data_IF_747791184355
#
_entry.id   IF_747791184355
#
_cell.length_a   1.000
_cell.length_b   1.000
_cell.length_c   1.000
_cell.angle_alpha   90.00
_cell.angle_beta   90.00
_cell.angle_gamma   90.00
#
_symmetry.space_group_name_H-M   'P 1'
#
loop_
_entity.id
_entity.type
_entity.pdbx_description
1 polymer ?
#
# COMPACT_ATOMS: atom_id res chain seq x y z
N UNK A 1 -24.29 -13.18 30.24
CA UNK A 1 -22.96 -12.83 30.08
C UNK A 1 -22.08 -14.10 29.73
N UNK A 2 -21.28 -15.27 30.23
CA UNK A 2 -20.56 -15.88 29.88
C UNK A 2 -20.27 -16.14 28.04
N UNK A 3 -21.48 -16.47 27.09
CA UNK A 3 -21.48 -16.55 25.54
C UNK A 3 -21.00 -15.27 25.39
N UNK A 4 -21.16 -14.17 25.86
CA UNK A 4 -21.29 -12.84 25.31
C UNK A 4 -19.94 -12.34 25.83
N UNK A 5 -18.97 -12.93 26.07
CA UNK A 5 -17.47 -12.64 26.57
C UNK A 5 -16.67 -13.82 25.57
N UNK A 6 -17.25 -14.56 25.04
CA UNK A 6 -16.39 -15.64 24.72
C UNK A 6 -16.89 -15.61 22.85
N UNK A 7 -18.06 -15.14 22.26
CA UNK A 7 -18.94 -14.85 20.94
C UNK A 7 -18.31 -14.07 20.59
N UNK A 8 -17.80 -13.91 19.34
CA UNK A 8 -17.32 -12.12 18.03
C UNK A 8 -16.37 -12.95 17.80
N UNK A 9 -15.44 -11.38 17.14
CA UNK A 9 -14.84 -11.32 15.98
C UNK A 9 -13.77 -10.71 16.30
N UNK A 10 -13.63 -10.33 17.76
CA UNK A 10 -12.75 -9.22 18.03
C UNK A 10 -11.09 -9.89 18.02
N UNK A 11 -10.82 -10.61 18.46
CA UNK A 11 -9.64 -11.51 18.12
C UNK A 11 -8.80 -11.67 16.95
N UNK A 12 -9.34 -12.02 15.74
CA UNK A 12 -9.47 -11.59 14.29
C UNK A 12 -9.29 -10.55 14.09
N UNK A 13 -10.51 -9.70 14.23
CA UNK A 13 -10.43 -7.60 13.91
C UNK A 13 -8.99 -7.51 14.64
N UNK A 14 -8.81 -7.51 15.53
CA UNK A 14 -7.53 -6.90 16.14
C UNK A 14 -6.05 -7.29 15.49
N UNK A 15 -6.06 -8.53 15.06
CA UNK A 15 -4.98 -8.93 14.09
C UNK A 15 -4.55 -8.55 13.04
N UNK A 16 -6.32 -8.26 12.44
CA UNK A 16 -6.10 -7.68 10.89
C UNK A 16 -6.24 -6.64 11.21
N UNK A 17 -6.56 -5.50 12.00
CA UNK A 17 -6.08 -3.81 12.02
C UNK A 17 -4.99 -3.90 12.75
N UNK A 18 -4.03 -4.54 13.32
CA UNK A 18 -2.49 -4.43 13.21
C UNK A 18 -1.90 -5.11 12.25
N UNK A 19 -2.32 -5.42 11.21
CA UNK A 19 -1.58 -5.89 9.48
C UNK A 19 -2.09 -4.68 8.97
N UNK A 20 -3.43 -4.55 9.03
CA UNK A 20 -3.59 -2.91 8.30
C UNK A 20 -2.64 -1.70 8.97
N UNK A 21 -2.63 -1.42 9.87
CA UNK A 21 -1.70 -0.40 10.76
C UNK A 21 -0.24 -0.62 10.02
N UNK A 22 0.15 -1.80 10.01
CA UNK A 22 1.69 -2.16 9.79
C UNK A 22 1.80 -2.10 7.80
N UNK A 23 0.49 -2.38 6.84
CA UNK A 23 0.37 -1.89 6.03
C UNK A 23 0.81 -0.54 5.27
N UNK A 24 0.06 0.21 6.30
CA UNK A 24 -0.18 1.84 5.98
C UNK A 24 1.10 2.39 6.11
N UNK A 25 1.82 2.01 7.13
CA UNK A 25 3.71 2.27 7.51
C UNK A 25 4.56 1.19 6.30
N UNK A 26 3.90 -0.07 5.81
CA UNK A 26 5.02 -0.13 4.66
C UNK A 26 4.51 0.79 3.69
N UNK A 27 3.48 0.92 2.95
CA UNK A 27 3.19 2.03 2.14
C UNK A 27 3.74 3.44 2.14
N UNK A 28 3.66 3.56 3.18
CA UNK A 28 4.20 4.99 3.33
C UNK A 28 5.67 5.20 3.14
N UNK A 29 6.55 4.09 4.00
CA UNK A 29 7.48 4.05 3.96
C UNK A 29 8.73 3.61 2.83
N UNK A 30 7.85 2.51 2.04
CA UNK A 30 7.68 2.30 0.11
C UNK A 30 7.83 3.27 -0.29
N UNK A 31 7.26 4.20 -0.45
CA UNK A 31 7.30 5.56 -1.15
C UNK A 31 7.78 6.89 -1.09
N UNK A 32 8.65 7.09 -0.24
CA UNK A 32 9.88 7.58 0.67
C UNK A 32 10.97 6.96 -0.28
N UNK A 33 11.30 5.65 0.01
CA UNK A 33 12.21 5.02 -0.33
C UNK A 33 12.09 4.57 -2.14
N UNK A 34 11.27 4.75 -2.50
CA UNK A 34 10.61 4.87 -3.81
C UNK A 34 11.22 6.11 -4.88
N UNK A 35 10.57 7.29 -3.98
CA UNK A 35 11.46 8.45 -4.50
C UNK A 35 12.45 8.60 -4.46
N UNK A 36 13.23 8.11 -3.21
CA UNK A 36 14.59 8.57 -2.90
C UNK A 36 15.76 7.49 -4.22
N UNK A 37 14.78 6.17 -4.45
CA UNK A 37 15.19 5.47 -5.74
C UNK A 37 15.64 5.92 -6.78
N UNK A 38 14.27 7.12 -7.45
CA UNK A 38 14.07 7.51 -8.32
C UNK A 38 15.75 8.43 -8.38
N UNK A 39 15.95 9.26 -7.31
CA UNK A 39 16.65 9.81 -7.79
C UNK A 39 18.02 9.62 -7.23
N UNK A 40 18.83 8.24 -7.00
CA UNK A 40 19.61 7.53 -6.63
C UNK A 40 19.95 6.84 -8.57
N UNK A 41 19.09 6.76 -9.03
CA UNK A 41 19.06 5.90 -10.24
C UNK A 41 19.00 6.89 -11.27
N UNK A 42 19.39 8.42 -11.10
CA UNK A 42 18.96 9.45 -11.88
C UNK A 42 17.10 9.34 -12.93
N UNK A 43 16.86 9.20 -12.38
CA UNK A 43 14.80 8.62 -12.80
C UNK A 43 14.45 10.30 -12.99
N UNK A 44 13.75 9.78 -14.25
CA UNK A 44 12.03 10.59 -14.68
C UNK A 44 11.39 11.05 -13.66
N UNK A 45 10.82 12.17 -13.32
CA UNK A 45 9.97 12.57 -13.00
C UNK A 45 8.75 12.41 -13.78
N UNK A 46 8.25 12.65 -15.02
CA UNK A 46 7.65 12.16 -16.24
C UNK A 46 6.67 11.12 -15.77
N UNK A 47 7.07 10.11 -14.93
CA UNK A 47 6.13 9.03 -15.27
C UNK A 47 5.17 8.96 -14.06
N UNK A 48 5.10 10.30 -13.09
CA UNK A 48 4.13 11.04 -12.04
C UNK A 48 3.62 12.00 -12.53
N UNK A 49 3.48 13.03 -13.86
CA UNK A 49 2.15 13.88 -14.02
C UNK A 49 1.30 13.17 -14.31
N UNK A 50 0.17 14.01 -13.79
CA UNK A 50 -1.19 13.96 -12.78
C UNK A 50 -2.01 14.07 -14.32
N UNK A 51 -1.56 14.19 -15.19
CA UNK A 51 -1.91 13.97 -16.47
C UNK A 51 -2.51 12.11 -16.85
N UNK A 52 -1.46 11.43 -16.58
CA UNK A 52 -1.18 9.95 -16.91
C UNK A 52 -1.99 9.17 -16.46
N UNK A 53 -2.21 9.78 -15.04
CA UNK A 53 -2.88 8.64 -13.85
C UNK A 53 -4.41 9.44 -13.93
N UNK A 54 -4.60 10.51 -14.45
CA UNK A 54 -6.32 11.09 -14.64
C UNK A 54 -6.37 10.68 -15.92
N UNK A 55 -6.30 10.24 -16.95
CA UNK A 55 -6.31 9.48 -18.60
C UNK A 55 -6.69 7.96 -17.99
N UNK A 56 -5.64 7.64 -17.06
CA UNK A 56 -5.99 5.93 -16.25
C UNK A 56 -7.04 5.98 -15.58
N UNK A 57 -8.01 7.36 -14.80
CA UNK A 57 -9.23 6.78 -13.93
C UNK A 57 -9.23 6.74 -12.52
N UNK A 58 -7.66 5.26 -12.29
CA UNK A 58 -7.95 4.93 -10.82
C UNK A 58 -7.34 5.82 -9.42
N UNK A 59 -8.47 6.34 -8.37
CA UNK A 59 -8.46 6.99 -7.00
C UNK A 59 -6.88 6.96 -6.22
N UNK A 60 -6.71 5.59 -6.48
CA UNK A 60 -5.63 5.31 -5.06
C UNK A 60 -4.28 5.93 -6.32
N UNK A 61 -4.40 5.62 -7.29
CA UNK A 61 -3.15 5.54 -8.57
C UNK A 61 -3.04 7.15 -8.43
N UNK A 62 -3.99 7.44 -9.03
CA UNK A 62 -3.90 9.10 -8.57
C UNK A 62 -3.21 9.95 -7.72
N UNK A 63 -3.98 9.56 -6.07
CA UNK A 63 -3.60 9.56 -5.01
C UNK A 63 -1.49 9.33 -4.28
N UNK A 64 -1.35 7.78 -4.62
CA UNK A 64 -0.01 7.68 -4.92
C UNK A 64 0.93 8.45 -5.76
N UNK A 65 0.62 8.73 -7.32
CA UNK A 65 1.17 9.68 -8.18
C UNK A 65 1.65 11.30 -6.95
N UNK A 66 0.32 11.40 -6.87
CA UNK A 66 1.01 12.95 -5.77
C UNK A 66 1.60 12.77 -4.88
N UNK A 67 1.85 11.55 -4.03
CA UNK A 67 2.53 11.78 -2.89
C UNK A 67 3.73 11.38 -3.44
N UNK A 68 4.10 10.81 -4.51
CA UNK A 68 5.52 10.64 -5.46
C UNK A 68 5.97 12.17 -5.61
N UNK A 69 4.98 12.99 -6.54
CA UNK A 69 5.29 14.37 -6.30
C UNK A 69 5.32 15.05 -5.69
N UNK A 70 4.92 15.39 -4.77
CA UNK A 70 5.01 15.81 -3.68
C UNK A 70 6.73 15.49 -2.48
N UNK A 71 7.16 14.70 -2.80
CA UNK A 71 8.40 14.08 -2.42
C UNK A 71 9.42 14.28 -3.18
N UNK A 72 9.47 14.07 -4.72
CA UNK A 72 10.61 14.80 -5.90
C UNK A 72 10.31 15.85 -5.88
N UNK A 73 9.53 16.54 -5.27
CA UNK A 73 9.25 18.20 -5.66
C UNK A 73 8.82 18.25 -7.35
N UNK A 74 9.20 19.68 -7.77
CA UNK A 74 9.32 19.75 -9.34
C UNK A 74 10.73 19.62 -9.76
N UNK A 75 11.82 19.67 -8.98
CA UNK A 75 13.25 19.57 -9.30
C UNK A 75 13.69 19.25 -8.38
N UNK A 76 15.27 18.76 -8.66
CA UNK A 76 16.50 18.61 -7.59
C UNK A 76 17.70 18.82 -8.07
N UNK A 77 18.83 19.17 -7.41
CA UNK A 77 20.13 19.03 -7.84
C UNK A 77 20.08 18.19 -8.61
N UNK A 78 20.74 16.63 -8.06
CA UNK A 78 20.82 15.30 -8.47
C UNK A 78 19.43 15.29 -9.93
N UNK A 79 18.02 15.29 -9.69
CA UNK A 79 17.39 15.46 -10.89
C UNK A 79 17.74 15.91 -12.06
N UNK A 80 18.43 17.39 -11.87
CA UNK A 80 18.52 18.40 -12.75
C UNK A 80 20.20 17.61 -13.25
N UNK A 81 21.44 17.60 -12.70
CA UNK A 81 22.85 17.12 -13.03
C UNK A 81 22.74 15.79 -14.36
N UNK A 82 21.39 15.21 -14.37
CA UNK A 82 21.35 14.11 -15.71
C UNK A 82 20.36 14.85 -16.83
N UNK A 83 20.17 15.99 -16.55
CA UNK A 83 18.74 16.49 -18.04
C UNK A 83 19.46 16.05 -19.37
N UNK A 84 20.98 16.00 -19.64
CA UNK A 84 21.11 15.44 -21.12
C UNK A 84 21.05 14.34 -21.14
N UNK A 85 21.02 13.38 -20.08
CA UNK A 85 21.11 11.32 -20.60
C UNK A 85 20.16 10.50 -21.86
N UNK A 86 21.03 9.99 -22.20
CA UNK A 86 20.73 9.52 -23.59
C UNK A 86 19.58 8.26 -22.89
N UNK A 87 18.73 7.78 -21.84
CA UNK A 87 18.14 7.26 -21.19
C UNK A 87 16.50 7.71 -21.73
N UNK A 88 16.05 6.61 -22.72
CA UNK A 88 14.76 6.76 -23.08
C UNK A 88 13.80 6.72 -22.04
N UNK A 89 14.09 5.84 -21.60
CA UNK A 89 12.82 5.21 -20.43
C UNK A 89 13.54 4.68 -19.42
N UNK A 90 13.04 4.53 -17.75
CA UNK A 90 13.11 3.91 -16.52
C UNK A 90 12.60 2.59 -16.33
N UNK A 91 12.97 1.48 -15.80
CA UNK A 91 12.75 0.45 -15.67
C UNK A 91 11.56 0.36 -15.00
N UNK A 92 10.65 -0.95 -14.72
CA UNK A 92 9.23 -0.69 -14.23
C UNK A 92 9.41 -0.22 -12.89
N UNK A 93 9.91 -1.07 -12.09
CA UNK A 93 10.50 -0.60 -11.14
C UNK A 93 10.47 0.29 -10.13
N UNK A 94 10.63 1.93 -11.56
CA UNK A 94 10.40 2.90 -11.34
C UNK A 94 9.34 3.73 -11.98
N UNK A 95 9.62 3.59 -13.15
CA UNK A 95 8.19 4.26 -13.74
C UNK A 95 6.88 3.78 -13.36
N UNK A 96 6.31 2.27 -12.96
CA UNK A 96 5.50 1.76 -12.84
C UNK A 96 5.22 1.63 -11.33
N UNK A 97 5.47 2.87 -10.21
CA UNK A 97 5.27 3.28 -9.30
C UNK A 97 3.84 3.18 -8.74
N UNK A 98 3.59 4.45 -9.15
CA UNK A 98 1.91 4.99 -9.38
C UNK A 98 1.20 3.81 -9.42
N UNK A 99 1.34 3.45 -10.81
CA UNK A 99 0.40 1.59 -10.85
C UNK A 99 0.31 0.54 -9.76
N UNK A 100 1.40 0.13 -9.84
CA UNK A 100 1.45 -0.66 -8.45
C UNK A 100 1.69 0.08 -7.04
N UNK A 101 1.51 0.95 -6.68
CA UNK A 101 1.45 1.07 -5.35
C UNK A 101 0.18 1.40 -5.09
N UNK A 102 -0.56 2.49 -6.31
CA UNK A 102 -2.03 3.04 -6.02
C UNK A 102 -2.74 1.36 -6.08
N UNK A 103 -2.63 0.07 -6.91
CA UNK A 103 -3.07 -1.03 -6.46
C UNK A 103 -3.38 -1.36 -5.20
N UNK A 104 -2.01 -1.03 -4.74
CA UNK A 104 -2.03 -1.90 -2.84
C UNK A 104 -2.61 -0.60 -1.99
N UNK A 105 -2.62 0.69 -2.26
CA UNK A 105 -3.26 1.81 -1.74
C UNK A 105 -5.58 1.36 -1.86
N UNK A 106 -5.71 0.84 -3.21
CA UNK A 106 -6.86 0.38 -2.76
C UNK A 106 -7.00 -0.54 -2.27
N UNK A 107 -6.51 -1.58 -2.30
CA UNK A 107 -6.46 -2.93 -1.19
C UNK A 107 -6.46 -2.39 0.19
N UNK A 108 -5.30 -1.64 0.56
CA UNK A 108 -5.59 -1.02 1.51
C UNK A 108 -6.48 -0.28 2.29
N UNK A 109 -7.48 0.45 1.72
CA UNK A 109 -8.59 1.03 2.19
C UNK A 109 -9.71 -0.06 2.00
N UNK A 110 -9.84 -0.62 1.16
CA UNK A 110 -10.99 -1.76 1.05
C UNK A 110 -10.87 -2.68 2.22
N UNK A 111 -9.83 -3.07 2.73
CA UNK A 111 -9.78 -3.89 4.02
C UNK A 111 -9.63 -2.97 5.01
N UNK A 112 -9.27 -1.49 5.43
CA UNK A 112 -9.74 -0.40 6.32
C UNK A 112 -11.30 -0.75 6.10
N UNK A 113 -11.90 0.08 5.55
CA UNK A 113 -13.42 -0.31 5.69
C UNK A 113 -14.10 -1.45 5.80
N UNK A 114 -13.71 -2.17 5.72
CA UNK A 114 -14.39 -3.74 6.32
C UNK A 114 -14.04 -3.97 7.95
N UNK A 115 -13.01 -3.62 7.87
CA UNK A 115 -12.06 -3.42 9.32
C UNK A 115 -12.91 -2.44 10.41
N UNK A 116 -12.86 -1.53 9.87
CA UNK A 116 -13.33 -0.36 10.41
C UNK A 116 -15.13 -0.30 11.01
N UNK A 117 -15.80 -1.34 9.78
CA UNK A 117 -17.57 -1.68 10.17
C UNK A 117 -17.37 -2.94 11.78
N UNK A 118 -16.44 -3.71 11.48
CA UNK A 118 -16.36 -4.79 12.31
C UNK A 118 -15.68 -4.57 13.35
N UNK A 119 -15.09 -3.73 13.43
CA UNK A 119 -14.78 -2.82 14.44
C UNK A 119 -15.54 -2.42 15.75
N UNK A 120 -17.01 -1.70 15.14
CA UNK A 120 -17.85 -1.31 15.85
C UNK A 120 -19.25 -2.32 15.52
N UNK A 121 -19.23 -3.23 15.09
CA UNK A 121 -20.42 -4.73 14.97
C UNK A 121 -20.31 -5.10 16.55
N UNK A 122 -21.59 -5.66 16.32
CA UNK A 122 -22.11 -6.53 17.60
C UNK A 122 -22.34 -7.84 17.12
N UNK A 123 -21.15 -8.77 17.42
CA UNK A 123 -20.85 -9.92 16.74
C UNK A 123 -20.71 -10.76 17.67
N UNK A 124 -21.98 -10.61 18.53
CA UNK A 124 -21.71 -12.22 19.38
C UNK A 124 -23.81 -12.94 19.25
N UNK A 125 -23.75 -13.68 20.00
CA UNK A 125 -25.09 -14.56 19.59
C UNK A 125 -25.28 -14.96 20.97
N UNK A 126 -26.74 -15.35 21.17
CA UNK A 126 -27.86 -14.58 20.23
C UNK A 126 -27.92 -12.78 21.05
N UNK A 127 -28.92 -12.42 19.75
CA UNK A 127 -28.75 -10.93 19.66
C UNK A 127 -30.34 -10.82 20.59
N UNK A 128 -29.79 -9.63 21.85
CA UNK A 128 -31.59 -8.91 22.41
C UNK A 128 -31.44 -8.12 21.81
N UNK A 129 -32.49 -7.87 21.22
CA UNK A 129 -33.51 -6.40 20.86
C UNK A 129 -34.80 -6.27 21.38
N UNK A 130 -34.41 -5.32 22.70
CA UNK A 130 -35.34 -5.05 23.57
C UNK A 130 -36.71 -4.23 23.64
N UNK A 131 -36.44 -3.70 22.35
CA UNK A 131 -37.59 -2.98 21.82
C UNK A 131 -38.52 -3.65 21.37
N UNK A 132 -37.79 -4.43 20.73
CA UNK A 132 -39.27 -5.48 19.91
C UNK A 132 -39.36 -6.48 21.22
N UNK A 133 -38.39 -6.81 22.70
CA UNK A 133 -39.08 -7.25 22.91
C UNK A 133 -39.07 -9.14 22.79
N UNK A 134 -37.57 -9.18 22.03
CA UNK A 134 -37.07 -10.78 21.29
C UNK A 134 -35.59 -11.12 21.11
N UNK A 135 -35.11 -12.37 21.29
CA UNK A 135 -34.64 -12.71 21.22
C UNK A 135 -33.88 -13.42 19.62
N UNK A 136 -32.83 -13.11 18.87
CA UNK A 136 -32.85 -13.63 17.51
C UNK A 136 -31.16 -14.63 17.77
N UNK A 137 -31.24 -15.93 17.64
CA UNK A 137 -29.90 -16.48 16.83
C UNK A 137 -29.39 -16.12 15.24
N UNK A 138 -28.28 -15.63 15.48
CA UNK A 138 -28.04 -15.13 13.85
C UNK A 138 -26.52 -15.55 13.84
N UNK A 139 -26.07 -15.42 13.17
CA UNK A 139 -24.55 -15.80 12.55
C UNK A 139 -23.22 -14.69 12.81
N UNK A 140 -23.41 -13.96 13.33
CA UNK A 140 -22.54 -12.68 13.47
C UNK A 140 -21.27 -12.63 14.01
N UNK A 141 -21.26 -14.29 14.94
CA UNK A 141 -19.25 -14.20 15.28
C UNK A 141 -18.77 -15.28 14.16
N UNK A 142 -19.36 -14.98 13.00
CA UNK A 142 -18.37 -15.97 11.75
C UNK A 142 -17.53 -14.43 10.92
N UNK A 143 -16.29 -14.71 12.00
CA UNK A 143 -14.93 -13.50 11.36
C UNK A 143 -14.74 -12.97 9.60
N UNK A 144 -15.60 -13.84 8.08
CA UNK A 144 -15.51 -14.15 6.91
C UNK A 144 -14.63 -12.82 6.81
N UNK A 145 -15.84 -11.83 6.70
CA UNK A 145 -15.41 -10.50 6.09
C UNK A 145 -14.08 -10.26 6.12
N UNK A 146 -13.55 -10.23 7.36
CA UNK A 146 -12.31 -10.25 8.35
C UNK A 146 -11.23 -11.12 7.64
N UNK A 147 -11.52 -12.13 7.66
CA UNK A 147 -10.65 -13.10 7.15
C UNK A 147 -10.09 -12.42 5.31
N UNK A 148 -11.23 -12.09 4.63
CA UNK A 148 -10.90 -11.86 3.24
C UNK A 148 -10.32 -10.37 3.34
N UNK A 149 -10.43 -9.50 4.05
CA UNK A 149 -9.76 -8.36 4.44
C UNK A 149 -8.39 -8.44 4.75
N UNK A 150 -8.31 -9.66 5.40
CA UNK A 150 -6.47 -9.86 5.85
C UNK A 150 -5.66 -10.66 4.35
N UNK A 151 -6.62 -11.42 4.13
CA UNK A 151 -5.94 -11.96 3.00
C UNK A 151 -5.48 -10.59 1.84
N UNK A 152 -6.40 -9.66 1.23
CA UNK A 152 -6.64 -8.68 0.45
C UNK A 152 -4.95 -7.79 0.73
N UNK A 153 -5.21 -7.74 2.51
CA UNK A 153 -3.62 -7.04 3.06
C UNK A 153 -2.48 -8.05 2.41
N UNK A 154 -2.29 -8.95 2.38
CA UNK A 154 -1.31 -10.34 2.67
C UNK A 154 -1.04 -9.84 0.85
N UNK A 155 -1.84 -9.67 -0.11
CA UNK A 155 -1.27 -9.41 -1.60
C UNK A 155 -0.84 -8.13 -1.33
N UNK A 156 -1.27 -6.78 -0.96
CA UNK A 156 -0.90 -5.24 -1.16
C UNK A 156 0.29 -5.57 -0.37
N UNK A 157 0.97 -6.39 0.65
CA UNK A 157 2.51 -6.24 1.29
C UNK A 157 2.85 -6.68 0.83
N UNK A 158 2.85 -8.14 -0.21
CA UNK A 158 3.58 -8.49 -0.81
C UNK A 158 4.06 -7.98 -2.25
N UNK A 159 3.45 -7.07 -2.46
CA UNK A 159 3.95 -6.61 -3.92
C UNK A 159 4.39 -5.00 -3.45
N UNK A 160 3.82 -4.13 -2.07
CA UNK A 160 4.94 -3.33 -1.85
C UNK A 160 6.41 -4.02 -1.89
N UNK A 161 6.36 -5.19 -1.28
CA UNK A 161 7.98 -5.72 -1.00
C UNK A 161 8.73 -6.00 -2.32
N UNK A 162 7.76 -6.79 -2.96
CA UNK A 162 7.91 -7.20 -4.96
C UNK A 162 9.09 -5.70 -5.21
N UNK A 163 8.00 -4.67 -5.49
CA UNK A 163 8.56 -3.53 -6.13
C UNK A 163 9.77 -2.80 -5.57
N UNK A 164 9.71 -3.07 -4.21
CA UNK A 164 11.03 -2.45 -3.46
C UNK A 164 12.27 -3.20 -3.68
N UNK A 165 12.40 -4.37 -3.52
CA UNK A 165 13.34 -5.55 -4.22
C UNK A 165 14.01 -5.06 -5.58
N UNK A 166 12.84 -5.16 -5.93
CA UNK A 166 13.14 -4.82 -7.86
C UNK A 166 13.81 -3.34 -7.87
N UNK A 167 13.51 -2.68 -6.71
CA UNK A 167 14.40 -1.53 -6.84
C UNK A 167 15.80 -1.19 -6.52
N UNK A 168 15.84 -2.97 -5.52
CA UNK A 168 17.12 -2.89 -5.20
C UNK A 168 18.21 -3.28 -5.66
N UNK A 169 17.59 -4.50 -6.47
CA UNK A 169 18.20 -4.86 -7.45
C UNK A 169 18.77 -4.22 -8.72
N UNK A 170 17.70 -2.93 -9.29
CA UNK A 170 18.29 -2.18 -9.81
C UNK A 170 19.54 -1.55 -9.61
N UNK A 171 19.49 -0.89 -8.27
CA UNK A 171 20.70 -0.07 -8.11
C UNK A 171 21.65 -0.71 -7.46
N UNK A 172 22.00 -1.91 -7.23
CA UNK A 172 23.05 -2.82 -7.45
C UNK A 172 23.95 -3.22 -8.66
N UNK A 173 22.87 -3.04 -9.39
CA UNK A 173 23.24 -3.26 -10.64
C UNK A 173 24.28 -2.43 -11.66
N UNK A 174 25.59 -2.06 -11.59
CA UNK A 174 26.07 -0.82 -12.13
C UNK A 174 25.67 -0.95 -13.90
N UNK A 175 25.18 -1.95 -14.26
CA UNK A 175 24.56 -1.84 -15.84
C UNK A 175 23.80 -0.92 -16.04
N UNK A 176 22.49 -1.03 -15.15
CA UNK A 176 21.27 -0.41 -14.92
C UNK A 176 21.59 1.14 -14.39
N UNK A 177 21.89 1.25 -12.91
CA UNK A 177 22.00 2.07 -11.84
C UNK A 177 22.80 3.20 -12.16
N UNK A 178 24.11 3.06 -13.13
CA UNK A 178 25.02 3.89 -13.06
C UNK A 178 25.98 4.51 -11.66
N UNK A 179 25.41 3.40 -11.03
CA UNK A 179 26.64 3.91 -9.22
C UNK A 179 27.52 2.25 -9.70
N UNK A 180 28.57 2.69 -8.66
CA UNK A 180 29.80 1.46 -8.21
C UNK A 180 28.81 0.53 -7.72
N UNK A 181 29.28 -1.16 -8.65
CA UNK A 181 28.86 -2.21 -8.18
C UNK A 181 28.74 -2.70 -7.02
N UNK A 182 27.44 -3.02 -6.52
CA UNK A 182 27.18 -3.07 -5.14
C UNK A 182 27.15 -1.77 -4.36
N UNK A 183 27.43 -0.87 -5.08
CA UNK A 183 26.87 0.08 -4.10
C UNK A 183 28.51 0.70 -3.59
N UNK A 184 29.69 0.31 -3.75
CA UNK A 184 30.77 0.19 -3.15
C UNK A 184 31.63 0.83 -3.49
N UNK A 185 32.71 1.63 -3.12
CA UNK A 185 33.56 2.80 -3.94
C UNK A 185 34.56 1.76 -3.98
N UNK A 186 36.01 1.03 -5.02
CA UNK A 186 36.41 0.61 -5.00
C UNK A 186 37.86 1.30 -4.32
#
# INVERSE_FOLDING_TARGET
EGLALLNGTQASTAFALEGLFIAEDLFASATVCGAMSVEAALGSRRPFDPRIHRVRGHRSQMDAALAYRHLLDTSSEIGESHTNCEKVQDPYSLRCQPQVMGACLQQIRNSAEVLQVEANSVSDNPLVFAEDNDIISGGNFHAEPVAMAADNLALAIAEIGSLSERRMALLIDSALSKLPPFLVDN
#
